data_IF_263964244757
#
_entry.id   IF_263964244757
#
_cell.length_a   1.000
_cell.length_b   1.000
_cell.length_c   1.000
_cell.angle_alpha   90.00
_cell.angle_beta   90.00
_cell.angle_gamma   90.00
#
_symmetry.space_group_name_H-M   'P 1'
#
loop_
_entity.id
_entity.type
_entity.pdbx_description
1 polymer ?
#
# COMPACT_ATOMS: atom_id res chain seq x y z
N UNK A 1 26.11 -3.22 -33.04
CA UNK A 1 26.25 -1.67 -32.30
C UNK A 1 25.47 -0.98 -33.58
N UNK A 2 25.12 -1.15 -34.81
CA UNK A 2 24.37 -0.29 -35.36
C UNK A 2 22.65 -0.92 -35.48
N UNK A 3 22.55 -2.07 -35.71
CA UNK A 3 20.99 -2.49 -34.80
C UNK A 3 20.24 -1.65 -34.14
N UNK A 4 20.86 -2.05 -32.62
CA UNK A 4 20.02 -1.21 -31.61
C UNK A 4 19.88 0.05 -31.45
N UNK A 5 21.22 0.80 -31.95
CA UNK A 5 21.01 2.18 -32.09
C UNK A 5 19.91 2.92 -33.40
N UNK A 6 19.72 1.95 -34.27
CA UNK A 6 18.79 2.29 -35.09
C UNK A 6 17.49 1.88 -34.82
N UNK A 7 17.43 0.89 -33.81
CA UNK A 7 15.63 0.61 -33.37
C UNK A 7 15.93 1.84 -32.91
N UNK A 8 16.79 2.55 -32.04
CA UNK A 8 16.15 3.90 -30.78
C UNK A 8 16.30 5.19 -31.52
N UNK A 9 17.14 5.08 -33.25
CA UNK A 9 17.38 6.28 -34.18
C UNK A 9 16.20 6.49 -34.81
N UNK A 10 16.29 5.36 -35.39
CA UNK A 10 14.87 5.35 -36.53
C UNK A 10 13.74 5.88 -36.35
N UNK A 11 13.50 6.51 -35.22
CA UNK A 11 12.01 7.03 -35.32
C UNK A 11 12.14 8.49 -34.30
N UNK A 12 13.28 9.17 -35.17
CA UNK A 12 13.39 11.07 -34.54
C UNK A 12 12.19 11.38 -35.98
N UNK A 13 12.31 10.22 -37.15
CA UNK A 13 11.36 11.28 -37.91
C UNK A 13 9.91 11.56 -38.19
N UNK A 14 8.93 11.58 -37.35
CA UNK A 14 7.76 11.40 -37.60
C UNK A 14 6.70 11.51 -36.53
N UNK A 15 6.02 12.37 -36.04
CA UNK A 15 4.97 12.86 -35.24
C UNK A 15 4.54 12.01 -34.56
N UNK A 16 5.14 12.39 -33.32
CA UNK A 16 4.87 11.66 -31.85
C UNK A 16 4.94 10.07 -31.75
N UNK A 17 6.56 9.64 -32.18
CA UNK A 17 7.09 8.50 -31.44
C UNK A 17 7.54 8.25 -30.21
N UNK A 18 6.61 6.99 -29.87
CA UNK A 18 7.27 6.33 -28.74
C UNK A 18 8.51 5.76 -28.59
N UNK A 19 9.69 6.38 -27.84
CA UNK A 19 10.99 5.81 -27.38
C UNK A 19 10.82 3.85 -27.18
N UNK A 20 10.92 3.52 -28.05
CA UNK A 20 10.63 2.03 -28.07
C UNK A 20 12.02 1.18 -27.19
N UNK A 21 11.71 0.73 -25.73
CA UNK A 21 12.52 0.21 -24.77
C UNK A 21 13.23 -1.24 -25.23
N UNK A 22 14.35 -1.26 -25.91
CA UNK A 22 14.77 -2.65 -26.14
C UNK A 22 15.54 -3.28 -25.03
N UNK A 23 14.88 -4.91 -25.16
CA UNK A 23 15.87 -5.74 -24.39
C UNK A 23 16.82 -6.66 -25.20
N UNK A 24 18.19 -6.64 -24.77
CA UNK A 24 18.95 -7.80 -25.56
C UNK A 24 19.02 -8.94 -24.88
N UNK A 25 19.27 -10.05 -25.02
CA UNK A 25 19.98 -10.98 -24.69
C UNK A 25 20.96 -11.42 -25.45
N UNK A 26 22.39 -11.98 -24.63
CA UNK A 26 23.70 -12.61 -25.68
C UNK A 26 24.33 -13.40 -25.02
N UNK A 27 25.22 -14.24 -25.64
CA UNK A 27 26.16 -15.11 -24.61
C UNK A 27 27.61 -15.13 -25.07
N UNK A 28 28.16 -13.80 -26.37
CA UNK A 28 29.40 -13.87 -25.94
C UNK A 28 29.74 -12.14 -26.37
N UNK A 29 31.32 -12.52 -26.19
CA UNK A 29 31.60 -10.95 -25.95
C UNK A 29 30.93 -9.84 -26.99
N UNK A 30 30.55 -10.50 -28.34
CA UNK A 30 30.56 -10.05 -29.68
C UNK A 30 29.19 -8.92 -29.54
N UNK A 31 28.82 -9.61 -28.46
CA UNK A 31 27.24 -9.10 -28.04
C UNK A 31 27.39 -7.75 -26.92
N UNK A 32 28.60 -7.55 -26.14
CA UNK A 32 28.92 -6.88 -25.22
C UNK A 32 28.25 -5.55 -25.72
N UNK A 33 28.80 -4.98 -26.71
CA UNK A 33 28.15 -3.49 -26.72
C UNK A 33 26.68 -3.27 -26.86
N UNK A 34 26.14 -4.16 -27.58
CA UNK A 34 24.70 -5.04 -27.65
C UNK A 34 24.14 -4.92 -26.38
N UNK A 35 24.67 -5.58 -25.47
CA UNK A 35 23.93 -5.97 -23.82
C UNK A 35 23.87 -4.51 -23.49
N UNK A 36 25.20 -3.65 -23.57
CA UNK A 36 25.42 -2.51 -22.30
C UNK A 36 24.62 -1.11 -23.15
N UNK A 37 24.37 -1.61 -24.69
CA UNK A 37 23.43 -0.95 -25.04
C UNK A 37 21.59 -0.74 -24.80
N UNK A 38 20.84 -1.81 -25.36
CA UNK A 38 19.92 -2.10 -24.46
C UNK A 38 19.77 -1.59 -23.26
N UNK A 39 18.04 -1.23 -23.04
CA UNK A 39 17.25 -0.64 -21.94
C UNK A 39 17.61 -1.89 -21.03
N UNK A 40 17.65 -3.08 -21.27
CA UNK A 40 18.15 -4.01 -20.67
C UNK A 40 18.95 -4.99 -21.51
N UNK A 41 19.99 -5.28 -20.99
CA UNK A 41 20.46 -6.43 -21.19
C UNK A 41 20.91 -7.61 -20.33
N UNK A 42 20.67 -8.77 -20.76
CA UNK A 42 20.71 -10.43 -20.24
C UNK A 42 21.95 -11.11 -20.98
N UNK A 43 22.60 -11.61 -19.83
CA UNK A 43 23.78 -12.22 -20.27
C UNK A 43 23.50 -13.70 -19.90
N UNK A 44 23.36 -15.03 -21.27
CA UNK A 44 23.12 -15.91 -20.86
C UNK A 44 24.18 -17.34 -20.24
N UNK A 45 25.08 -16.79 -20.13
CA UNK A 45 26.76 -17.27 -19.85
C UNK A 45 26.96 -16.32 -18.51
N UNK A 46 27.92 -17.29 -17.81
CA UNK A 46 29.40 -16.41 -16.40
C UNK A 46 30.26 -16.25 -17.43
N UNK A 47 30.47 -15.75 -18.80
CA UNK A 47 30.98 -15.54 -19.42
C UNK A 47 31.53 -14.26 -19.46
N UNK A 48 32.61 -13.76 -20.76
CA UNK A 48 32.55 -12.43 -20.93
C UNK A 48 31.42 -11.44 -20.87
N UNK A 49 30.78 -11.78 -21.53
CA UNK A 49 29.11 -11.29 -21.60
C UNK A 49 28.57 -10.68 -20.37
N UNK A 50 28.62 -11.30 -18.78
CA UNK A 50 28.32 -11.12 -17.86
C UNK A 50 29.19 -9.73 -17.47
N UNK A 51 29.92 -9.53 -17.65
CA UNK A 51 30.26 -8.01 -16.89
C UNK A 51 29.50 -6.97 -17.94
N UNK A 52 29.35 -6.93 -18.84
CA UNK A 52 28.19 -5.88 -19.61
C UNK A 52 27.01 -5.87 -19.12
N UNK A 53 26.00 -7.00 -18.77
CA UNK A 53 24.80 -6.72 -18.69
C UNK A 53 24.48 -6.37 -17.06
N UNK A 54 23.43 -6.07 -16.70
CA UNK A 54 23.11 -5.60 -15.44
C UNK A 54 22.35 -7.13 -15.03
N UNK A 55 22.28 -8.14 -15.97
CA UNK A 55 21.45 -9.60 -15.29
C UNK A 55 22.10 -10.39 -16.05
N UNK A 56 22.50 -11.17 -15.16
CA UNK A 56 23.32 -12.87 -15.61
C UNK A 56 22.21 -14.22 -15.43
N UNK A 57 22.20 -14.64 -16.51
CA UNK A 57 21.14 -16.23 -16.32
C UNK A 57 22.34 -17.41 -16.45
N UNK A 58 22.35 -18.26 -15.52
CA UNK A 58 22.91 -19.38 -15.90
C UNK A 58 22.37 -20.24 -16.29
N UNK A 59 21.25 -20.48 -16.81
CA UNK A 59 20.26 -21.54 -17.59
C UNK A 59 20.70 -20.74 -19.36
N UNK A 60 21.20 -21.83 -19.95
CA UNK A 60 21.66 -21.07 -21.29
C UNK A 60 20.10 -21.20 -22.17
N UNK A 61 19.04 -20.89 -21.97
CA UNK A 61 17.90 -20.55 -22.81
C UNK A 61 17.40 -19.27 -22.49
N UNK A 62 16.46 -18.75 -23.12
CA UNK A 62 15.72 -17.65 -23.23
C UNK A 62 14.79 -17.44 -21.78
N UNK A 63 14.36 -18.04 -20.84
CA UNK A 63 13.11 -18.29 -20.12
C UNK A 63 13.76 -17.51 -19.38
N UNK A 64 15.31 -17.00 -19.32
CA UNK A 64 15.58 -15.64 -17.93
C UNK A 64 14.52 -14.93 -18.53
N UNK A 65 14.64 -14.32 -19.77
CA UNK A 65 13.67 -13.01 -20.57
C UNK A 65 12.41 -12.71 -19.86
N UNK A 66 11.61 -14.01 -20.01
CA UNK A 66 10.24 -14.00 -19.79
C UNK A 66 10.28 -13.55 -17.95
N UNK A 67 11.10 -14.25 -16.90
CA UNK A 67 11.32 -14.18 -15.45
C UNK A 67 11.88 -12.40 -15.76
N UNK A 68 12.97 -12.10 -16.08
CA UNK A 68 12.66 -10.57 -15.85
C UNK A 68 11.75 -9.71 -16.04
N UNK A 69 10.89 -10.08 -17.32
CA UNK A 69 10.10 -9.42 -17.54
C UNK A 69 8.76 -9.15 -16.54
N UNK A 70 8.41 -10.98 -16.30
CA UNK A 70 7.25 -10.97 -15.05
C UNK A 70 7.47 -10.19 -13.75
N UNK A 71 8.88 -10.18 -13.30
CA UNK A 71 9.48 -9.76 -11.75
C UNK A 71 9.40 -8.47 -12.41
N UNK A 72 10.22 -7.72 -13.65
CA UNK A 72 10.07 -6.24 -13.70
C UNK A 72 8.64 -5.42 -13.93
N UNK A 73 7.20 -5.83 -13.99
CA UNK A 73 5.82 -6.05 -14.03
C UNK A 73 5.43 -5.75 -12.89
N UNK A 74 5.92 -6.99 -11.73
CA UNK A 74 5.20 -7.16 -10.54
C UNK A 74 5.62 -5.84 -9.74
N UNK A 75 7.70 -5.85 -9.98
CA UNK A 75 7.70 -4.61 -8.81
C UNK A 75 7.28 -3.47 -9.35
N UNK A 76 7.10 -3.29 -10.52
CA UNK A 76 6.43 -1.76 -10.96
C UNK A 76 4.78 -1.77 -10.13
N UNK A 77 3.73 -2.87 -10.42
CA UNK A 77 2.60 -2.65 -9.94
C UNK A 77 3.39 -2.92 -8.30
N UNK A 78 3.67 -3.16 -7.72
CA UNK A 78 4.04 -3.51 -6.06
C UNK A 78 4.33 -1.69 -5.38
N UNK A 79 5.30 -1.17 -6.25
CA UNK A 79 5.93 0.19 -6.19
C UNK A 79 4.45 1.14 -6.55
N UNK A 80 3.69 1.05 -7.29
CA UNK A 80 2.54 2.20 -7.51
C UNK A 80 1.44 1.52 -6.45
N UNK A 81 1.44 0.51 -6.00
CA UNK A 81 0.21 0.21 -4.48
C UNK A 81 1.12 0.48 -3.20
N UNK A 82 2.55 0.24 -3.31
CA UNK A 82 3.12 1.04 -2.17
C UNK A 82 2.86 2.35 -1.93
N UNK A 83 3.21 3.63 -3.08
CA UNK A 83 2.99 4.31 -2.91
C UNK A 83 1.88 5.05 -2.63
N UNK A 84 0.60 4.47 -3.28
CA UNK A 84 -1.03 4.64 -3.02
C UNK A 84 -1.12 4.37 -1.04
N UNK A 85 -0.60 3.49 -0.78
CA UNK A 85 -0.61 2.63 0.67
C UNK A 85 -0.27 4.12 1.87
N UNK A 86 1.60 4.60 1.14
CA UNK A 86 2.11 5.13 1.57
C UNK A 86 1.26 6.72 1.73
N UNK A 87 0.74 7.28 0.33
CA UNK A 87 0.20 8.34 0.27
C UNK A 87 -1.04 8.40 1.50
N UNK A 88 -2.02 7.71 1.27
CA UNK A 88 -3.11 6.98 2.23
C UNK A 88 -2.82 6.83 4.20
N UNK A 89 -1.88 6.57 4.33
CA UNK A 89 -1.69 6.18 5.94
C UNK A 89 -1.21 7.67 5.89
N UNK A 90 -0.47 8.22 5.54
CA UNK A 90 -0.20 9.84 5.90
C UNK A 90 -0.96 10.28 5.72
N UNK A 91 -2.13 10.52 5.05
CA UNK A 91 -3.49 11.23 5.15
C UNK A 91 -3.99 10.92 5.97
N UNK A 92 -4.74 9.88 7.02
CA UNK A 92 -5.06 9.16 7.71
C UNK A 92 -4.65 9.46 9.23
N UNK A 93 -3.35 9.48 8.92
CA UNK A 93 -2.69 10.43 10.42
C UNK A 93 -2.77 11.59 10.42
N UNK A 94 -2.47 11.88 9.22
CA UNK A 94 -2.46 13.60 9.37
C UNK A 94 -4.10 14.22 9.44
N UNK A 95 -4.81 13.57 9.54
CA UNK A 95 -6.53 13.70 9.58
C UNK A 95 -6.87 13.04 11.37
N UNK A 96 -6.48 12.29 11.67
CA UNK A 96 -6.28 12.08 13.17
C UNK A 96 -5.68 12.90 14.06
N UNK A 97 -4.72 13.43 13.74
CA UNK A 97 -4.00 14.39 14.52
C UNK A 97 -4.68 15.90 14.17
N UNK A 98 -4.95 16.46 13.20
CA UNK A 98 -6.24 17.63 12.66
C UNK A 98 -7.46 17.44 13.60
N UNK A 99 -8.01 16.31 13.69
CA UNK A 99 -9.19 16.12 14.40
C UNK A 99 -8.49 16.71 16.48
N UNK A 100 -7.61 16.38 16.52
CA UNK A 100 -7.58 15.74 18.14
C UNK A 100 -6.60 17.36 18.26
N UNK A 101 -6.12 18.25 17.61
CA UNK A 101 -5.74 19.74 17.23
C UNK A 101 -6.76 20.44 17.51
N UNK A 102 -8.24 20.26 16.96
CA UNK A 102 -9.64 21.25 17.16
C UNK A 102 -10.07 21.51 18.61
N UNK A 103 -9.45 20.06 19.60
CA UNK A 103 -9.67 19.88 20.81
C UNK A 103 -8.62 20.53 21.80
N UNK A 104 -7.16 21.14 21.20
CA UNK A 104 -6.24 21.20 21.72
C UNK A 104 -5.38 19.66 22.39
N UNK A 105 -5.54 19.02 21.79
CA UNK A 105 -4.63 17.62 21.94
C UNK A 105 -3.94 17.08 20.81
N UNK A 106 -3.11 16.44 20.89
CA UNK A 106 -2.52 15.35 19.60
C UNK A 106 -2.16 13.89 20.62
N UNK A 107 -1.50 13.21 19.32
CA UNK A 107 -1.23 11.67 19.66
C UNK A 107 0.18 11.73 20.33
N UNK A 108 0.40 10.67 21.16
CA UNK A 108 1.61 10.56 21.92
C UNK A 108 2.44 10.03 21.15
N UNK A 109 3.92 10.35 21.75
CA UNK A 109 4.90 9.68 21.23
C UNK A 109 4.78 8.48 21.25
N UNK A 110 4.70 8.05 22.52
CA UNK A 110 4.51 6.16 21.72
C UNK A 110 3.17 5.71 21.00
N UNK A 111 2.43 6.22 20.98
CA UNK A 111 1.44 6.18 20.07
C UNK A 111 1.83 6.42 18.25
N UNK A 112 2.58 7.21 18.21
CA UNK A 112 3.68 7.17 16.46
C UNK A 112 4.17 6.12 16.53
N UNK A 113 4.87 5.92 17.27
CA UNK A 113 5.78 4.84 17.73
C UNK A 113 5.12 3.66 17.05
N UNK A 114 4.02 3.30 17.79
CA UNK A 114 2.98 1.98 17.38
C UNK A 114 2.54 2.38 15.97
N UNK A 115 2.06 3.01 15.79
CA UNK A 115 1.84 3.48 13.98
C UNK A 115 3.19 3.22 13.06
N UNK A 116 3.67 4.00 13.47
CA UNK A 116 4.97 3.72 12.46
C UNK A 116 5.83 2.44 12.33
N UNK A 117 6.58 2.08 13.40
CA UNK A 117 7.48 1.21 13.07
C UNK A 117 6.83 -0.05 13.84
N UNK A 118 5.57 -0.60 14.36
CA UNK A 118 4.86 -1.89 14.43
C UNK A 118 3.56 -1.74 13.58
N UNK A 119 3.10 -1.04 12.75
CA UNK A 119 1.82 -1.35 11.71
C UNK A 119 2.31 -0.91 10.49
N UNK A 120 2.54 -0.16 10.03
CA UNK A 120 3.04 0.84 9.02
C UNK A 120 4.49 -0.01 8.74
N UNK A 121 5.72 0.68 9.12
CA UNK A 121 6.82 -0.18 8.57
C UNK A 121 6.62 -1.97 8.17
N UNK A 122 6.05 -2.66 9.35
CA UNK A 122 6.25 -4.21 8.93
C UNK A 122 5.08 -4.34 7.80
N UNK A 123 3.87 -3.67 7.67
CA UNK A 123 2.86 -4.10 6.47
C UNK A 123 3.76 -3.67 5.12
N UNK A 124 4.42 -2.28 5.29
CA UNK A 124 5.01 -1.89 3.65
C UNK A 124 5.92 -2.73 3.45
N UNK A 125 6.95 -3.34 4.02
CA UNK A 125 8.07 -4.45 4.13
C UNK A 125 7.19 -5.60 3.49
N UNK A 126 6.61 -6.22 4.22
CA UNK A 126 6.02 -7.54 3.41
C UNK A 126 5.19 -7.51 2.40
N UNK A 127 4.53 -6.36 2.13
CA UNK A 127 3.87 -5.95 0.37
C UNK A 127 4.56 -6.02 -0.43
N UNK A 128 5.86 -4.80 0.12
CA UNK A 128 6.97 -4.93 -0.89
C UNK A 128 7.54 -6.56 -1.50
N UNK A 129 7.39 -7.60 -0.67
CA UNK A 129 7.60 -8.66 -0.80
C UNK A 129 7.34 -9.80 -1.66
N UNK A 130 5.91 -9.04 -2.42
CA UNK A 130 4.97 -9.87 -3.06
C UNK A 130 5.36 -10.40 -4.49
N UNK A 131 5.38 -11.24 -4.75
CA UNK A 131 6.02 -12.47 -6.20
C UNK A 131 5.10 -11.77 -7.44
N UNK A 132 5.86 -12.56 -8.56
CA UNK A 132 5.25 -11.89 -9.42
C UNK A 132 4.23 -12.93 -10.36
N UNK A 133 3.12 -13.14 -10.85
CA UNK A 133 2.30 -13.64 -11.19
C UNK A 133 2.93 -14.65 -12.38
N UNK A 134 2.16 -16.04 -12.39
CA UNK A 134 2.70 -17.19 -12.91
C UNK A 134 2.74 -17.01 -14.34
N UNK A 135 2.07 -16.22 -15.11
CA UNK A 135 1.46 -15.77 -16.68
C UNK A 135 1.93 -14.40 -16.94
N UNK A 136 2.16 -14.29 -18.15
CA UNK A 136 3.02 -12.79 -18.58
C UNK A 136 1.81 -12.38 -19.35
N UNK A 137 0.64 -11.50 -18.59
CA UNK A 137 -0.45 -10.95 -19.22
C UNK A 137 -0.11 -10.07 -20.84
N UNK A 138 -0.82 -10.23 -21.61
CA UNK A 138 -0.50 -8.73 -22.42
C UNK A 138 -0.37 -7.16 -22.47
N UNK A 139 -1.32 -6.89 -21.49
CA UNK A 139 -1.59 -5.60 -20.73
C UNK A 139 0.18 -5.53 -20.37
N UNK A 140 0.05 -4.52 -19.91
CA UNK A 140 1.15 -3.84 -19.10
C UNK A 140 0.87 -3.04 -17.86
N UNK A 141 1.21 -2.86 -16.80
CA UNK A 141 0.84 -2.34 -15.36
C UNK A 141 0.76 -0.71 -16.03
N UNK A 142 -0.17 0.32 -15.25
CA UNK A 142 0.22 1.38 -16.06
C UNK A 142 1.34 2.03 -15.31
N UNK A 143 2.08 2.82 -16.69
CA UNK A 143 3.34 3.42 -16.31
C UNK A 143 3.71 4.66 -15.90
N UNK A 144 2.37 5.29 -15.95
CA UNK A 144 2.25 6.83 -14.82
C UNK A 144 1.52 6.13 -13.12
N UNK A 145 2.34 6.75 -12.39
CA UNK A 145 1.72 6.53 -11.26
C UNK A 145 -0.11 7.38 -11.35
N UNK A 146 -0.18 8.99 -11.53
CA UNK A 146 -1.19 9.24 -11.82
C UNK A 146 -1.83 9.23 -12.70
N UNK A 147 -2.46 7.80 -12.79
CA UNK A 147 -3.61 7.36 -13.65
C UNK A 147 -4.79 7.87 -13.30
N UNK A 148 -6.17 8.52 -13.89
CA UNK A 148 -7.38 8.73 -13.93
C UNK A 148 -8.14 7.73 -12.42
N UNK A 149 -7.95 6.34 -12.80
CA UNK A 149 -7.98 5.21 -11.87
C UNK A 149 -7.34 5.37 -10.26
N UNK A 150 -6.25 5.48 -10.78
CA UNK A 150 -5.01 5.51 -9.44
C UNK A 150 -5.83 6.77 -8.51
N UNK A 151 -5.74 7.78 -9.34
CA UNK A 151 -5.81 9.11 -8.17
C UNK A 151 -7.51 9.10 -7.95
N UNK A 152 -8.67 8.36 -8.69
CA UNK A 152 -9.98 8.33 -8.27
C UNK A 152 -9.88 7.82 -7.04
N UNK A 153 -9.27 5.95 -6.92
CA UNK A 153 -8.85 5.12 -5.79
C UNK A 153 -8.09 5.76 -4.21
N UNK A 154 -7.18 6.58 -4.63
CA UNK A 154 -7.12 7.31 -3.36
C UNK A 154 -7.39 8.55 -3.29
N UNK A 155 -7.95 9.51 -3.97
CA UNK A 155 -8.93 10.15 -3.28
C UNK A 155 -10.75 9.55 -2.76
N UNK A 156 -10.67 8.99 -3.30
CA UNK A 156 -12.33 7.82 -2.46
C UNK A 156 -11.86 6.99 -1.06
N UNK A 157 -10.58 6.34 -1.28
CA UNK A 157 -9.94 6.13 0.20
C UNK A 157 -9.71 7.08 1.00
N UNK A 158 -9.24 8.35 0.97
CA UNK A 158 -8.94 9.35 1.52
C UNK A 158 -10.59 10.09 2.14
N UNK A 159 -11.29 10.25 1.54
CA UNK A 159 -12.73 10.75 1.85
C UNK A 159 -13.63 9.79 2.71
N UNK A 160 -13.54 8.44 2.28
CA UNK A 160 -14.04 7.48 3.42
C UNK A 160 -13.27 7.44 4.41
N UNK A 161 -11.93 7.61 4.71
CA UNK A 161 -11.30 7.41 5.87
C UNK A 161 -11.61 8.32 7.09
N UNK A 162 -11.59 9.89 5.90
CA UNK A 162 -11.75 11.26 6.97
C UNK A 162 -13.00 11.16 7.62
N UNK A 163 -14.05 10.75 6.87
CA UNK A 163 -15.87 10.81 7.08
C UNK A 163 -15.94 9.39 7.74
N UNK A 164 -14.84 8.19 8.11
CA UNK A 164 -15.25 7.46 8.71
C UNK A 164 -14.43 7.88 10.40
N UNK A 165 -13.55 8.87 10.41
CA UNK A 165 -12.88 9.41 11.71
C UNK A 165 -13.70 10.78 12.54
N UNK A 166 -14.04 11.12 11.26
CA UNK A 166 -15.11 12.60 11.72
C UNK A 166 -16.51 11.93 13.02
N UNK A 167 -16.78 10.40 12.49
CA UNK A 167 -17.97 9.73 13.00
C UNK A 167 -17.36 9.12 13.88
N UNK A 168 -16.51 8.37 13.95
CA UNK A 168 -16.03 8.13 15.59
C UNK A 168 -15.21 9.17 16.36
N UNK A 169 -15.11 10.27 15.71
CA UNK A 169 -14.99 11.68 16.95
C UNK A 169 -16.09 12.34 17.48
N UNK A 170 -17.05 12.28 16.48
CA UNK A 170 -18.33 12.85 16.76
C UNK A 170 -19.07 11.66 18.17
N UNK A 171 -19.02 10.23 17.64
CA UNK A 171 -19.33 9.31 18.72
C UNK A 171 -19.60 8.86 19.74
N UNK A 172 -17.76 9.18 20.08
CA UNK A 172 -17.13 9.35 21.72
C UNK A 172 -17.86 10.41 22.18
N UNK A 173 -18.06 11.59 21.66
CA UNK A 173 -18.51 12.61 22.46
C UNK A 173 -20.19 13.03 22.72
N UNK A 174 -20.54 11.66 22.17
CA UNK A 174 -21.97 11.52 22.74
C UNK A 174 -22.38 10.38 23.40
N UNK A 175 -21.44 9.71 24.22
CA UNK A 175 -20.89 9.05 25.51
C UNK A 175 -21.30 9.58 26.28
N UNK A 176 -22.23 8.59 27.71
CA UNK A 176 -22.21 9.51 28.72
C UNK A 176 -21.37 9.60 29.56
N UNK A 177 -20.65 8.83 29.61
CA UNK A 177 -19.05 9.21 30.55
C UNK A 177 -18.24 10.06 29.70
N UNK A 178 -18.47 10.47 28.45
CA UNK A 178 -17.32 11.33 27.45
C UNK A 178 -17.09 12.85 28.59
N UNK A 179 -16.31 13.35 29.00
CA UNK A 179 -16.11 14.79 29.29
C UNK A 179 -15.00 15.42 28.62
N UNK A 180 -15.61 16.74 28.89
CA UNK A 180 -14.54 17.77 27.19
C UNK A 180 -13.15 17.73 28.09
N UNK A 181 -12.20 17.15 26.92
CA UNK A 181 -10.81 17.84 27.28
C UNK A 181 -10.67 19.17 27.90
N UNK A 182 -9.63 19.00 28.62
CA UNK A 182 -8.77 20.04 29.20
C UNK A 182 -7.37 20.31 28.88
N UNK A 183 -6.93 21.17 27.78
CA UNK A 183 -5.68 21.73 27.40
C UNK A 183 -4.97 21.61 28.49
N UNK A 184 -3.68 21.07 28.67
CA UNK A 184 -2.42 21.41 29.36
C UNK A 184 -1.83 22.64 28.81
N UNK A 185 -1.59 23.59 30.23
CA UNK A 185 -0.65 24.75 29.48
C UNK A 185 0.94 24.18 29.15
N UNK A 186 1.02 23.66 29.23
CA UNK A 186 2.52 23.12 29.01
C UNK A 186 2.65 21.81 27.73
N UNK A 187 2.18 20.89 27.65
CA UNK A 187 2.97 20.01 26.29
C UNK A 187 1.23 19.93 25.62
N UNK A 188 0.86 19.97 24.68
CA UNK A 188 -0.22 19.44 24.17
C UNK A 188 -0.45 17.77 24.31
N UNK A 189 0.13 16.65 24.43
CA UNK A 189 0.33 15.26 23.97
C UNK A 189 0.70 14.98 25.69
N UNK A 190 0.52 16.24 26.73
CA UNK A 190 0.75 15.49 28.26
C UNK A 190 -0.05 14.48 29.02
N UNK A 191 -1.28 14.60 28.33
CA UNK A 191 -2.48 14.18 28.82
C UNK A 191 -3.75 13.51 27.66
N UNK A 192 -3.79 12.30 27.60
CA UNK A 192 -4.58 11.30 27.20
C UNK A 192 -6.19 12.11 26.96
N UNK A 193 -6.98 11.87 26.04
CA UNK A 193 -8.44 12.34 26.00
C UNK A 193 -9.11 11.08 25.51
N UNK A 194 -10.48 10.97 25.57
CA UNK A 194 -10.86 9.45 24.87
C UNK A 194 -11.50 9.67 23.57
N UNK A 195 -11.19 10.83 22.84
CA UNK A 195 -10.88 11.03 21.42
C UNK A 195 -9.82 10.89 20.89
N UNK A 196 -8.81 11.01 21.77
CA UNK A 196 -7.32 10.60 21.02
C UNK A 196 -7.54 8.93 21.04
N UNK A 197 -7.74 8.57 22.84
CA UNK A 197 -7.93 6.85 22.19
C UNK A 197 -8.70 6.28 21.16
N UNK A 198 -9.78 6.99 21.32
CA UNK A 198 -10.75 6.20 19.86
C UNK A 198 -10.20 6.34 18.86
N UNK A 199 -9.68 7.56 18.37
CA UNK A 199 -9.13 7.56 16.87
C UNK A 199 -8.14 6.85 16.61
N UNK A 200 -7.13 7.00 18.10
CA UNK A 200 -5.82 5.85 17.78
C UNK A 200 -6.21 4.24 17.61
N UNK A 201 -7.00 3.88 18.01
CA UNK A 201 -7.71 2.44 17.87
C UNK A 201 -8.41 2.44 16.49
N UNK A 202 -9.00 3.29 15.97
CA UNK A 202 -9.63 3.58 14.87
C UNK A 202 -8.81 3.36 13.74
N UNK A 203 -8.12 4.49 13.71
CA UNK A 203 -6.76 4.66 12.58
C UNK A 203 -5.89 3.65 12.65
N UNK A 204 -5.40 2.62 13.48
CA UNK A 204 -4.82 1.38 13.67
C UNK A 204 -5.68 0.46 12.70
N UNK A 205 -6.90 0.56 12.71
CA UNK A 205 -7.82 -0.28 11.67
C UNK A 205 -7.31 0.01 10.57
N UNK A 206 -7.79 1.23 10.28
CA UNK A 206 -7.79 1.95 8.74
C UNK A 206 -6.06 2.07 8.14
N UNK A 207 -5.49 1.43 9.05
CA UNK A 207 -3.56 1.71 8.60
C UNK A 207 -3.41 0.01 8.08
N UNK A 208 -4.20 -0.93 8.98
CA UNK A 208 -3.85 -2.50 8.31
C UNK A 208 -5.27 -2.67 7.08
N UNK A 209 -6.15 -1.55 7.61
CA UNK A 209 -7.36 -2.49 6.23
C UNK A 209 -7.53 -1.42 4.97
N UNK A 210 -6.76 -0.22 5.05
CA UNK A 210 -6.16 0.37 3.72
C UNK A 210 -5.08 -0.49 3.31
N UNK A 211 -4.05 -0.99 3.61
CA UNK A 211 -3.12 -1.67 2.91
C UNK A 211 -3.70 -3.24 2.32
N UNK A 212 -4.21 -4.01 2.76
CA UNK A 212 -5.30 -5.05 2.81
C UNK A 212 -6.01 -4.85 1.50
N UNK A 213 -7.10 -3.76 1.06
CA UNK A 213 -7.66 -3.27 0.29
C UNK A 213 -6.49 -2.77 -1.02
N UNK A 214 -5.93 -2.31 -0.86
CA UNK A 214 -4.89 -1.61 -2.08
C UNK A 214 -3.77 -2.92 -2.43
N UNK A 215 -3.66 -3.95 -1.83
CA UNK A 215 -3.39 -5.31 -2.13
C UNK A 215 -3.87 -5.90 -3.35
N UNK A 216 -4.05 -5.40 -4.08
CA UNK A 216 -4.38 -6.13 -5.68
C UNK A 216 -3.89 -7.50 -6.37
N UNK A 217 -4.91 -8.37 -6.24
CA UNK A 217 -3.89 -9.28 -6.42
C UNK A 217 -3.30 -9.20 -8.39
N UNK A 218 -3.75 -10.53 -8.79
CA UNK A 218 -3.59 -10.57 -10.81
C UNK A 218 -3.92 -9.39 -11.38
N UNK A 219 -3.56 -9.04 -12.20
CA UNK A 219 -2.74 -10.21 -13.46
C UNK A 219 -0.67 -10.18 -13.29
N UNK A 220 -0.75 -9.22 -12.12
CA UNK A 220 0.77 -8.61 -12.21
C UNK A 220 1.88 -9.45 -11.25
N UNK A 221 0.86 -9.58 -10.36
CA UNK A 221 1.72 -10.10 -8.79
C UNK A 221 0.40 -10.92 -8.40
N UNK A 222 0.96 -11.85 -7.57
CA UNK A 222 0.05 -12.62 -6.56
C UNK A 222 -0.66 -12.21 -5.94
N UNK A 223 -2.01 -13.03 -5.32
CA UNK A 223 -3.09 -12.82 -4.67
C UNK A 223 -2.75 -12.37 -3.19
N UNK A 224 -2.41 -12.03 -2.24
CA UNK A 224 -2.54 -11.71 -0.92
C UNK A 224 -1.96 -12.74 0.32
N UNK A 225 -2.82 -14.06 -0.22
CA UNK A 225 -2.52 -15.26 0.53
C UNK A 225 -1.68 -16.33 -0.09
N UNK A 226 -1.02 -15.61 -1.14
CA UNK A 226 0.11 -15.80 -1.78
C UNK A 226 1.48 -15.88 -1.47
N UNK A 227 1.68 -14.44 -0.81
CA UNK A 227 2.73 -13.86 -0.10
C UNK A 227 2.37 -14.20 1.46
N UNK A 228 2.02 -15.29 1.84
CA UNK A 228 2.67 -15.88 2.92
C UNK A 228 3.36 -15.07 4.27
N UNK A 229 4.07 -14.51 3.83
CA UNK A 229 4.99 -13.46 4.75
C UNK A 229 4.22 -12.33 5.17
N UNK A 230 3.04 -11.63 4.34
CA UNK A 230 2.09 -10.77 4.23
C UNK A 230 0.85 -11.06 4.98
N UNK A 231 0.54 -12.11 4.41
CA UNK A 231 -0.36 -12.84 4.83
C UNK A 231 -0.66 -13.08 6.71
N UNK A 232 0.41 -13.83 6.84
CA UNK A 232 0.87 -13.83 8.19
C UNK A 232 1.45 -12.70 9.08
N UNK A 233 1.69 -12.01 8.48
CA UNK A 233 1.98 -10.07 9.38
C UNK A 233 0.62 -9.69 9.42
N UNK A 234 -0.39 -9.48 8.48
CA UNK A 234 -1.64 -9.24 8.32
C UNK A 234 -2.23 -9.55 9.81
N UNK A 235 -2.30 -10.86 9.59
CA UNK A 235 -2.91 -11.74 10.77
C UNK A 235 -2.43 -11.32 11.91
N UNK A 236 -0.85 -11.30 12.31
CA UNK A 236 -0.09 -10.62 13.58
C UNK A 236 -0.62 -9.43 14.19
N UNK A 237 -0.53 -8.52 13.19
CA UNK A 237 -0.79 -7.01 13.56
C UNK A 237 -2.32 -6.75 13.64
N UNK A 238 -3.11 -7.21 12.89
CA UNK A 238 -4.70 -7.39 13.06
C UNK A 238 -4.89 -7.70 14.54
N UNK A 239 -4.60 -9.26 15.15
CA UNK A 239 -4.53 -9.45 16.70
C UNK A 239 -3.89 -8.84 17.18
N UNK A 240 -2.93 -8.10 16.94
CA UNK A 240 -2.54 -7.19 18.07
C UNK A 240 -3.37 -5.84 18.17
N UNK A 241 -3.67 -5.19 17.01
CA UNK A 241 -4.55 -4.52 17.50
C UNK A 241 -5.99 -4.18 17.45
N UNK A 242 -6.84 -5.98 17.43
CA UNK A 242 -7.92 -6.23 18.24
C UNK A 242 -7.20 -7.19 19.98
N UNK A 243 -5.89 -7.10 19.97
CA UNK A 243 -5.46 -7.24 21.76
C UNK A 243 -5.87 -5.89 22.50
N UNK A 244 -5.19 -4.91 21.99
CA UNK A 244 -5.17 -3.77 22.49
C UNK A 244 -6.80 -3.13 22.54
N UNK A 245 -7.62 -2.99 21.51
CA UNK A 245 -8.58 -2.27 22.04
C UNK A 245 -10.04 -3.34 22.74
N UNK A 246 -9.47 -4.64 22.95
CA UNK A 246 -10.49 -5.60 23.97
C UNK A 246 -10.16 -6.04 25.05
N UNK A 247 -9.03 -6.13 25.44
CA UNK A 247 -7.80 -5.89 26.65
C UNK A 247 -7.67 -4.93 27.26
N UNK A 248 -7.01 -3.93 26.41
CA UNK A 248 -6.46 -2.59 26.77
C UNK A 248 -5.50 -3.20 27.94
N UNK A 249 -4.29 -3.53 27.64
CA UNK A 249 -3.28 -4.03 28.86
C UNK A 249 -2.97 -2.99 29.80
N UNK A 250 -3.08 -3.00 31.25
CA UNK A 250 -2.53 -1.61 31.77
C UNK A 250 -1.11 -0.85 31.52
N UNK A 251 -0.25 -1.50 31.11
CA UNK A 251 0.71 -1.51 30.87
C UNK A 251 1.05 -0.80 29.67
N UNK A 252 0.52 -1.23 28.59
CA UNK A 252 -0.18 -0.26 27.12
C UNK A 252 -0.67 1.29 27.38
N UNK A 253 -1.89 1.38 28.53
CA UNK A 253 -2.95 2.43 28.93
C UNK A 253 -1.70 3.50 29.45
N UNK A 254 -0.77 3.38 30.14
CA UNK A 254 0.02 3.74 31.14
C UNK A 254 0.98 4.26 30.15
N UNK A 255 1.64 3.76 29.55
CA UNK A 255 2.85 4.50 28.11
C UNK A 255 2.50 4.85 27.46
N UNK A 256 1.21 4.78 26.71
CA UNK A 256 0.58 5.60 25.44
C UNK A 256 -0.67 6.76 26.69
N UNK A 257 -0.55 6.75 27.80
CA UNK A 257 -1.61 7.78 28.33
C UNK A 257 -3.00 7.58 27.46
N UNK A 258 -3.55 6.46 27.35
CA UNK A 258 -4.85 5.96 27.10
C UNK A 258 -5.61 5.93 28.08
N UNK A 259 -7.26 6.48 27.68
CA UNK A 259 -8.04 6.45 28.79
C UNK A 259 -8.89 5.39 28.39
N UNK A 260 -10.12 4.55 29.70
CA UNK A 260 -10.78 3.89 29.03
C UNK A 260 -11.77 4.05 28.67
N UNK A 261 -12.15 3.70 27.80
CA UNK A 261 -13.77 3.74 26.63
C UNK A 261 -14.41 2.90 27.24
N UNK A 262 -14.66 3.17 28.68
CA UNK A 262 -16.01 3.03 29.34
C UNK A 262 -16.37 3.63 30.38
N UNK A 263 -17.42 3.49 31.24
CA UNK A 263 -18.00 4.03 32.28
C UNK A 263 -17.24 3.63 33.73
N UNK A 264 -16.96 4.26 35.03
CA UNK A 264 -16.32 3.95 35.96
C UNK A 264 -16.97 3.11 36.65
N UNK A 265 -18.12 2.64 36.70
CA UNK A 265 -19.19 1.99 37.07
C UNK A 265 -19.14 1.17 36.13
N UNK A 266 -18.71 0.25 35.16
CA UNK A 266 -19.29 -0.71 34.45
C UNK A 266 -18.09 -1.60 34.91
N UNK A 267 -18.13 -2.16 35.75
CA UNK A 267 -17.26 -3.12 36.12
C UNK A 267 -17.56 -4.94 35.63
N UNK A 268 -18.46 -5.07 34.87
CA UNK A 268 -19.23 -6.38 34.29
C UNK A 268 -20.04 -5.95 33.19
N UNK A 269 -19.53 -6.13 31.98
CA UNK A 269 -20.06 -6.30 30.38
C UNK A 269 -21.18 -4.96 30.67
N UNK A 270 -20.95 -3.94 30.72
CA UNK A 270 -20.59 -3.07 29.34
C UNK A 270 -19.22 -2.28 29.18
N UNK A 271 -18.17 -2.93 29.77
CA UNK A 271 -16.55 -2.39 29.58
C UNK A 271 -16.34 -2.87 28.30
N UNK A 272 -16.86 -3.84 27.44
CA UNK A 272 -16.63 -4.18 25.93
C UNK A 272 -17.82 -2.82 24.59
N UNK A 273 -18.66 -2.58 25.40
CA UNK A 273 -19.85 -2.21 24.24
C UNK A 273 -19.44 -1.12 23.55
N UNK A 274 -18.58 -0.22 23.68
CA UNK A 274 -17.78 0.72 23.05
C UNK A 274 -16.69 0.47 22.17
N UNK A 275 -16.10 -0.55 22.96
CA UNK A 275 -14.74 -1.11 22.30
C UNK A 275 -15.02 -2.04 20.67
N UNK A 276 -16.38 -3.02 21.70
CA UNK A 276 -16.90 -3.58 20.11
C UNK A 276 -17.29 -2.86 19.02
N UNK A 277 -17.98 -2.00 19.74
CA UNK A 277 -18.36 -0.34 18.54
C UNK A 277 -17.50 -0.25 17.52
N UNK A 278 -16.45 0.17 17.76
CA UNK A 278 -15.04 0.58 17.07
C UNK A 278 -14.72 -0.60 16.18
N UNK A 279 -14.50 -1.63 16.83
CA UNK A 279 -14.81 -2.68 15.71
C UNK A 279 -15.41 -2.90 14.84
N UNK A 280 -16.79 -3.20 15.02
CA UNK A 280 -17.46 -2.79 14.22
C UNK A 280 -17.95 -1.96 12.98
N UNK A 281 -17.35 -1.12 13.70
CA UNK A 281 -17.38 0.26 12.93
C UNK A 281 -16.08 0.15 11.49
N UNK A 282 -15.19 -0.45 12.01
CA UNK A 282 -13.58 -0.95 11.79
C UNK A 282 -14.43 -1.72 10.64
N UNK A 283 -14.84 -2.87 10.71
CA UNK A 283 -15.22 -3.65 9.82
C UNK A 283 -16.25 -3.29 8.52
N UNK A 284 -17.03 -2.64 9.17
CA UNK A 284 -18.04 -1.57 7.87
C UNK A 284 -17.42 -0.93 7.23
N UNK A 285 -16.38 -0.43 7.90
CA UNK A 285 -15.22 0.51 7.44
C UNK A 285 -14.64 -0.41 5.70
N UNK A 286 -13.72 -1.26 6.29
CA UNK A 286 -13.18 -2.61 5.45
C UNK A 286 -14.36 -2.86 4.52
N UNK A 287 -15.41 -3.12 4.54
CA UNK A 287 -16.48 -3.87 3.72
C UNK A 287 -16.79 -2.66 2.50
N UNK A 288 -16.76 -1.42 2.80
CA UNK A 288 -17.33 -0.44 2.15
C UNK A 288 -15.95 -0.10 1.33
N UNK A 289 -14.84 0.06 1.99
CA UNK A 289 -13.73 0.32 1.32
C UNK A 289 -13.34 -0.64 0.32
N UNK A 290 -13.59 -2.11 0.79
CA UNK A 290 -13.30 -3.22 -0.18
C UNK A 290 -14.18 -3.34 -1.32
N UNK A 291 -15.61 -2.80 -0.99
CA UNK A 291 -16.65 -2.91 -2.59
C UNK A 291 -16.70 -1.12 -3.08
N UNK A 292 -15.90 -0.05 -2.38
CA UNK A 292 -15.40 1.12 -3.35
C UNK A 292 -14.18 0.57 -4.10
N UNK A 293 -13.26 -0.23 -3.95
CA UNK A 293 -11.76 -0.51 -4.74
C UNK A 293 -12.43 -1.38 -5.76
N UNK A 294 -13.53 -2.45 -5.21
CA UNK A 294 -14.15 -3.24 -6.80
C UNK A 294 -14.66 -2.71 -7.63
N UNK A 295 -15.56 -1.41 -7.18
CA UNK A 295 -16.46 -0.46 -7.85
C UNK A 295 -15.66 0.46 -9.08
N UNK A 296 -14.31 1.10 -8.74
CA UNK A 296 -13.56 1.68 -9.23
C UNK A 296 -12.64 0.71 -10.18
N UNK A 297 -12.23 -0.42 -9.97
CA UNK A 297 -11.70 -1.32 -10.81
C UNK A 297 -12.47 -1.98 -11.81
N UNK A 298 -13.92 -2.50 -11.42
CA UNK A 298 -15.24 -2.38 -12.28
C UNK A 298 -14.90 -0.99 -13.43
N UNK A 299 -14.92 0.06 -12.95
CA UNK A 299 -15.31 1.03 -13.87
C UNK A 299 -13.98 1.10 -15.19
N UNK A 300 -12.77 1.28 -14.05
CA UNK A 300 -11.77 1.56 -14.85
C UNK A 300 -11.30 0.26 -15.86
N UNK A 301 -12.01 -0.69 -15.84
CA UNK A 301 -12.08 -2.11 -16.62
C UNK A 301 -13.04 -1.57 -17.78
N UNK A 302 -14.39 -0.94 -17.65
CA UNK A 302 -15.16 -0.63 -18.91
C UNK A 302 -14.64 0.47 -19.45
N UNK A 303 -14.55 1.64 -18.62
CA UNK A 303 -13.49 2.53 -19.40
C UNK A 303 -12.11 1.89 -20.56
N UNK A 304 -11.76 0.99 -19.95
CA UNK A 304 -10.60 0.75 -20.36
C UNK A 304 -10.79 -0.16 -22.09
N UNK A 305 -12.46 -1.21 -21.93
CA UNK A 305 -12.61 -1.63 -23.08
C UNK A 305 -12.75 -0.85 -24.68
N UNK A 306 -12.85 0.37 -24.35
CA UNK A 306 -12.90 1.19 -25.46
C UNK A 306 -11.66 2.10 -25.91
N UNK A 307 -10.46 1.38 -24.91
CA UNK A 307 -9.13 1.82 -25.90
C UNK A 307 -8.75 0.36 -26.16
N UNK A 308 -9.27 0.05 -27.81
CA UNK A 308 -8.66 -0.59 -28.52
C UNK A 308 -7.10 -0.46 -28.44
N UNK A 309 -6.33 -1.74 -28.00
CA UNK A 309 -4.84 -1.49 -28.15
C UNK A 309 -4.56 -2.02 -29.36
N UNK A 310 -4.27 -0.90 -30.42
CA UNK A 310 -4.03 -0.85 -31.92
C UNK A 310 -2.88 -2.39 -31.55
N UNK A 311 -3.11 -2.81 -32.52
CA UNK A 311 -2.03 -4.24 -32.60
C UNK A 311 -0.64 -2.99 -32.51
N UNK A 312 0.20 -3.33 -31.64
CA UNK A 312 1.49 -3.29 -31.73
C UNK A 312 2.03 -4.80 -31.62
N UNK A 313 2.56 -5.43 -32.59
CA UNK A 313 2.82 -6.71 -32.69
C UNK A 313 4.18 -6.77 -32.47
N UNK A 314 4.43 -7.67 -31.53
CA UNK A 314 5.61 -8.35 -30.79
C UNK A 314 6.09 -8.81 -31.86
N UNK A 315 7.33 -8.37 -32.14
CA UNK A 315 8.02 -8.83 -33.44
C UNK A 315 8.67 -9.37 -32.56
N UNK A 316 9.08 -10.95 -31.92
CA UNK A 316 9.83 -11.52 -31.63
C UNK A 316 11.21 -11.44 -31.95
#
# INVERSE_FOLDING_TARGET
MNLIRALQTHDKGESRQRQRRVVMCGDGANDCGALKAAAVGIALSDCEASISAPFTSRQQNITCVSNVLREGRSSLSTAIGSFKYMVLYSFVQFFTVLLLYYIGNTLTDPEYLVVDLFIVAPLSITYAMSRPWKHLEHSGPPLRLLTPSNLASVLTHLTLSIGAQIIVFIFVQKQPWWTPFQPSEDRLDSAGSYETTALFYFSCFQYVFVCMVLAKGPPFREKVYGNVCFAINVLIVLAMVLGFVLFTPAFFVNWAQLLPLHAPDDVDFPRYSFTVAIVVMAVLYLIVAWGVEKLIDFVALRNSKYAPMRRSSIIL
#
